data_IF_795938891134
#
_entry.id   IF_795938891134
#
_cell.length_a   1.000
_cell.length_b   1.000
_cell.length_c   1.000
_cell.angle_alpha   90.00
_cell.angle_beta   90.00
_cell.angle_gamma   90.00
#
_symmetry.space_group_name_H-M   'P 1'
#
loop_
_entity.id
_entity.type
_entity.pdbx_description
1 polymer ?
#
# COMPACT_ATOMS: atom_id res chain seq x y z
N UNK A 1 -6.31 10.95 16.18
CA UNK A 1 -7.40 11.75 16.64
C UNK A 1 -7.26 13.19 15.82
N UNK A 2 -5.82 13.57 15.34
CA UNK A 2 -5.55 14.92 15.50
C UNK A 2 -6.12 15.30 13.99
N UNK A 3 -6.12 14.38 13.09
CA UNK A 3 -6.15 14.05 11.24
C UNK A 3 -7.97 14.57 11.24
N UNK A 4 -8.53 13.69 12.61
CA UNK A 4 -10.30 13.70 12.27
C UNK A 4 -10.47 15.43 12.62
N UNK A 5 -9.92 15.81 14.21
CA UNK A 5 -9.78 17.20 14.31
C UNK A 5 -10.05 18.72 13.35
N UNK A 6 -9.20 17.97 12.63
CA UNK A 6 -8.41 18.98 11.68
C UNK A 6 -9.48 19.08 10.24
N UNK A 7 -9.58 18.11 10.21
CA UNK A 7 -10.67 18.02 8.81
C UNK A 7 -12.37 18.13 9.39
N UNK A 8 -12.33 18.18 10.94
CA UNK A 8 -13.76 18.41 11.26
C UNK A 8 -13.75 20.14 11.59
N UNK A 9 -12.62 20.64 11.87
CA UNK A 9 -12.11 22.13 11.91
C UNK A 9 -12.06 22.75 10.46
N UNK A 10 -11.72 22.33 9.35
CA UNK A 10 -11.83 22.73 7.47
C UNK A 10 -13.43 22.68 7.58
N UNK A 11 -13.91 21.63 7.63
CA UNK A 11 -15.71 21.71 7.34
C UNK A 11 -16.21 22.84 7.77
N UNK A 12 -16.29 23.05 8.93
CA UNK A 12 -16.40 24.11 9.98
C UNK A 12 -16.45 25.97 9.00
N UNK A 13 -15.03 25.69 9.21
CA UNK A 13 -14.57 27.24 8.42
C UNK A 13 -15.40 26.99 6.83
N UNK A 14 -14.70 26.45 6.04
CA UNK A 14 -15.72 26.37 4.68
C UNK A 14 -17.30 26.67 4.73
N UNK A 15 -18.16 25.93 5.65
CA UNK A 15 -19.44 26.50 6.53
C UNK A 15 -19.19 27.82 6.68
N UNK A 16 -18.94 28.40 7.51
CA UNK A 16 -19.03 29.65 8.14
C UNK A 16 -18.34 30.21 6.68
N UNK A 17 -17.76 30.24 5.75
CA UNK A 17 -17.37 30.68 4.65
C UNK A 17 -18.25 30.76 3.62
N UNK A 18 -19.37 30.40 3.72
CA UNK A 18 -20.65 29.55 2.72
C UNK A 18 -20.44 29.18 1.89
N UNK A 19 -19.83 28.11 1.83
CA UNK A 19 -19.45 27.11 0.97
C UNK A 19 -20.66 26.12 0.98
N UNK A 20 -21.39 25.53 0.14
CA UNK A 20 -22.44 24.67 -0.24
C UNK A 20 -21.81 23.70 0.15
N UNK A 21 -22.62 22.54 0.52
CA UNK A 21 -22.74 21.25 0.76
C UNK A 21 -22.16 20.44 -0.37
N UNK A 22 -23.08 20.41 -1.26
CA UNK A 22 -22.54 19.65 -3.09
C UNK A 22 -21.15 19.93 -3.08
N UNK A 23 -20.31 21.28 -3.12
CA UNK A 23 -19.06 21.15 -3.27
C UNK A 23 -18.30 20.51 -2.20
N UNK A 24 -18.37 20.95 -0.57
CA UNK A 24 -18.13 19.76 0.08
C UNK A 24 -17.91 18.49 -0.31
N UNK A 25 -19.24 17.84 -0.51
CA UNK A 25 -19.24 16.53 -0.97
C UNK A 25 -18.13 16.23 -2.22
N UNK A 26 -18.54 17.04 -3.42
CA UNK A 26 -17.71 16.88 -4.66
C UNK A 26 -16.02 17.05 -3.72
N UNK A 27 -15.86 17.41 -3.67
CA UNK A 27 -14.49 17.95 -2.86
C UNK A 27 -13.51 16.65 -2.26
N UNK A 28 -14.62 16.00 -0.92
CA UNK A 28 -14.22 15.51 -0.11
C UNK A 28 -14.05 13.51 -1.17
N UNK A 29 -15.09 13.60 -2.27
CA UNK A 29 -15.09 12.48 -3.31
C UNK A 29 -13.54 12.06 -4.08
N UNK A 30 -13.53 14.08 -4.40
CA UNK A 30 -12.18 14.07 -5.21
C UNK A 30 -10.61 13.88 -4.12
N UNK A 31 -11.02 14.31 -2.88
CA UNK A 31 -9.77 13.62 -2.41
C UNK A 31 -9.57 11.79 -2.31
N UNK A 32 -10.54 11.12 -1.92
CA UNK A 32 -10.63 9.97 -1.96
C UNK A 32 -10.03 9.19 -3.21
N UNK A 33 -10.72 9.88 -4.33
CA UNK A 33 -10.38 9.20 -5.69
C UNK A 33 -8.86 9.57 -5.71
N UNK A 34 -8.00 10.62 -5.54
CA UNK A 34 -6.94 10.85 -5.95
C UNK A 34 -6.35 9.75 -4.71
N UNK A 35 -6.21 9.36 -3.71
CA UNK A 35 -6.11 8.47 -2.57
C UNK A 35 -6.01 7.18 -3.41
N UNK A 36 -7.16 6.82 -3.53
CA UNK A 36 -7.22 5.65 -4.77
C UNK A 36 -6.68 5.58 -5.80
N UNK A 37 -6.22 6.27 -6.83
CA UNK A 37 -5.28 6.37 -7.88
C UNK A 37 -3.68 6.49 -7.45
N UNK A 38 -3.77 7.01 -6.36
CA UNK A 38 -1.92 6.80 -5.62
C UNK A 38 -1.55 5.16 -5.25
N UNK A 39 -2.64 4.87 -4.42
CA UNK A 39 -2.79 3.54 -4.02
C UNK A 39 -2.32 2.54 -5.25
N UNK A 40 -3.11 2.87 -6.34
CA UNK A 40 -3.00 2.32 -7.70
C UNK A 40 -1.69 2.39 -8.34
N UNK A 41 -1.02 3.44 -8.22
CA UNK A 41 -0.10 3.77 -8.84
C UNK A 41 1.01 2.89 -8.18
N UNK A 42 0.96 3.17 -6.70
CA UNK A 42 2.13 2.41 -5.86
C UNK A 42 2.52 0.73 -5.62
N UNK A 43 1.03 0.12 -6.42
CA UNK A 43 0.38 -1.30 -6.01
C UNK A 43 1.47 -1.59 -7.64
N UNK A 44 1.32 -0.70 -8.74
CA UNK A 44 0.89 -1.08 -9.90
C UNK A 44 3.07 -0.78 -10.46
N UNK A 45 3.34 0.28 -9.70
CA UNK A 45 4.87 0.22 -9.53
C UNK A 45 5.82 -0.81 -8.65
N UNK A 46 5.14 -1.37 -7.65
CA UNK A 46 5.46 -2.57 -7.22
C UNK A 46 5.71 -3.95 -8.30
N UNK A 47 4.57 -4.11 -8.78
CA UNK A 47 3.94 -5.28 -9.41
C UNK A 47 5.29 -5.20 -10.48
N UNK A 48 5.02 -4.31 -11.42
CA UNK A 48 6.57 -4.01 -12.25
C UNK A 48 7.60 -4.57 -11.89
N UNK A 49 7.75 -4.01 -10.68
CA UNK A 49 9.07 -4.35 -9.89
C UNK A 49 9.34 -5.83 -9.98
N UNK A 50 8.08 -6.44 -9.59
CA UNK A 50 8.22 -7.80 -9.50
C UNK A 50 8.83 -8.76 -10.83
N UNK A 51 7.88 -8.26 -11.51
CA UNK A 51 8.21 -8.72 -13.11
C UNK A 51 10.06 -8.69 -13.13
N UNK A 52 10.60 -7.76 -13.11
CA UNK A 52 11.92 -8.02 -13.55
C UNK A 52 12.72 -8.49 -12.17
N UNK A 53 12.13 -9.56 -11.01
CA UNK A 53 13.08 -9.77 -9.86
C UNK A 53 13.72 -11.28 -10.44
N UNK A 54 14.65 -11.61 -9.89
CA UNK A 54 15.26 -12.59 -9.78
C UNK A 54 14.77 -13.74 -8.31
N UNK A 55 14.24 -14.63 -9.07
CA UNK A 55 14.25 -15.47 -8.04
C UNK A 55 15.34 -16.43 -7.41
N UNK A 56 15.81 -15.92 -5.76
CA UNK A 56 16.21 -16.90 -5.03
C UNK A 56 16.13 -17.24 -3.69
N UNK A 57 16.82 -18.42 -3.45
CA UNK A 57 16.66 -18.85 -1.85
C UNK A 57 17.00 -18.21 -1.08
N UNK A 58 16.58 -18.07 0.08
CA UNK A 58 16.85 -17.64 1.60
C UNK A 58 16.75 -18.12 2.77
N UNK A 59 17.35 -17.47 3.84
CA UNK A 59 16.97 -17.88 4.99
C UNK A 59 16.51 -16.34 6.05
N UNK A 60 15.29 -16.77 6.40
CA UNK A 60 14.07 -15.62 7.15
C UNK A 60 15.44 -15.56 8.24
N UNK A 61 15.86 -14.69 8.75
CA UNK A 61 17.12 -14.10 9.78
C UNK A 61 15.85 -13.38 10.99
N UNK A 62 15.30 -12.24 10.57
CA UNK A 62 14.81 -11.51 11.70
C UNK A 62 13.59 -10.85 10.84
N UNK A 63 12.90 -10.09 12.04
CA UNK A 63 11.54 -9.23 12.19
C UNK A 63 12.25 -8.02 12.73
N UNK A 64 12.40 -6.64 11.80
CA UNK A 64 13.51 -5.91 12.46
C UNK A 64 12.56 -4.29 11.78
N UNK A 65 12.93 -3.29 12.24
CA UNK A 65 12.50 -1.87 11.13
C UNK A 65 13.70 -1.46 10.46
N UNK A 66 12.84 -1.18 8.92
CA UNK A 66 13.59 -0.18 8.25
C UNK A 66 14.30 1.17 8.75
N UNK A 67 15.45 1.62 8.40
CA UNK A 67 16.11 2.75 8.98
C UNK A 67 15.04 3.89 8.60
N UNK A 68 14.25 4.66 9.16
CA UNK A 68 13.38 5.71 9.18
C UNK A 68 11.90 5.01 9.59
N UNK A 69 11.29 3.90 8.82
CA UNK A 69 10.22 3.30 9.17
C UNK A 69 9.79 3.16 10.81
N UNK A 70 8.47 2.78 11.10
CA UNK A 70 8.07 2.33 12.05
C UNK A 70 7.46 1.14 12.28
N UNK A 71 7.59 0.97 10.86
CA UNK A 71 6.77 -0.90 11.11
C UNK A 71 7.99 -1.96 10.77
N UNK A 72 7.52 -2.86 11.59
CA UNK A 72 8.62 -4.04 11.39
C UNK A 72 8.62 -4.86 9.90
N UNK A 73 9.33 -4.82 9.25
CA UNK A 73 9.54 -5.72 8.07
C UNK A 73 10.33 -7.07 8.15
N UNK A 74 10.33 -8.14 7.50
CA UNK A 74 10.67 -9.51 7.64
C UNK A 74 12.03 -9.38 6.87
N UNK A 75 13.11 -9.85 7.43
CA UNK A 75 14.87 -10.04 6.51
C UNK A 75 14.80 -11.02 6.12
N UNK A 76 15.51 -11.26 5.47
CA UNK A 76 16.37 -12.07 4.20
C UNK A 76 17.28 -12.29 4.13
N UNK A 77 18.23 -13.56 4.70
CA UNK A 77 19.72 -13.77 3.83
C UNK A 77 20.02 -14.37 2.48
N UNK A 78 20.42 -13.92 1.78
CA UNK A 78 20.88 -14.01 0.14
C UNK A 78 22.37 -14.06 0.01
N UNK A 79 22.96 -14.78 0.32
CA UNK A 79 24.44 -14.62 -0.37
C UNK A 79 25.50 -13.90 1.16
N UNK A 80 24.80 -14.27 2.16
CA UNK A 80 25.06 -13.37 2.98
C UNK A 80 25.46 -12.52 3.33
N UNK A 81 24.15 -11.67 2.58
CA UNK A 81 24.10 -10.68 2.88
C UNK A 81 22.07 -10.02 3.09
N UNK A 82 21.90 -9.38 3.76
CA UNK A 82 20.34 -9.10 5.04
C UNK A 82 20.10 -8.34 3.87
N UNK A 83 18.93 -8.22 3.19
CA UNK A 83 17.85 -7.38 2.58
C UNK A 83 16.06 -7.55 3.06
N UNK A 84 15.72 -6.74 3.19
CA UNK A 84 14.23 -6.67 4.18
C UNK A 84 13.28 -6.29 3.00
N UNK A 85 12.42 -7.06 3.54
CA UNK A 85 10.96 -7.55 2.69
C UNK A 85 10.41 -6.03 2.16
N UNK A 86 9.60 -5.83 1.34
CA UNK A 86 9.03 -4.73 0.34
C UNK A 86 8.58 -4.27 1.26
N UNK A 87 7.28 -5.00 1.68
CA UNK A 87 5.94 -4.74 2.55
C UNK A 87 5.99 -4.87 4.21
N UNK A 88 5.53 -4.45 4.95
CA UNK A 88 5.62 -4.68 6.71
C UNK A 88 4.41 -6.26 6.73
N UNK A 89 5.65 -6.39 8.43
CA UNK A 89 5.08 -7.47 8.58
C UNK A 89 3.99 -7.64 8.97
N UNK A 90 2.56 -8.21 8.68
CA UNK A 90 1.32 -8.78 8.76
C UNK A 90 1.71 -9.48 10.74
N UNK A 91 0.48 -9.15 11.39
CA UNK A 91 0.79 -9.02 12.80
C UNK A 91 0.21 -11.05 12.93
N UNK A 92 -0.62 -11.32 11.75
CA UNK A 92 -1.11 -12.84 12.16
C UNK A 92 -0.15 -13.20 11.61
N UNK A 93 0.79 -13.12 10.88
CA UNK A 93 1.62 -14.11 10.21
C UNK A 93 2.62 -14.43 10.36
N UNK A 94 3.16 -14.26 12.06
CA UNK A 94 4.36 -14.42 12.29
C UNK A 94 4.76 -15.65 12.55
N UNK A 95 3.79 -16.21 12.85
CA UNK A 95 3.85 -18.23 12.65
C UNK A 95 4.46 -19.04 11.64
N UNK A 96 4.15 -18.01 10.06
CA UNK A 96 4.26 -18.72 8.73
C UNK A 96 6.19 -18.61 8.64
N UNK A 97 6.66 -17.49 9.52
CA UNK A 97 8.22 -17.63 9.56
C UNK A 97 9.12 -18.66 10.83
N UNK A 98 10.05 -19.00 10.31
CA UNK A 98 10.86 -20.27 10.71
C UNK A 98 12.37 -19.60 10.05
N UNK A 99 13.64 -19.59 11.18
CA UNK A 99 14.70 -19.60 10.80
C UNK A 99 15.24 -20.98 10.48
N UNK A 100 14.78 -21.96 10.41
CA UNK A 100 15.28 -23.01 10.05
C UNK A 100 14.88 -23.70 8.66
N UNK A 101 14.11 -22.64 7.54
CA UNK A 101 13.59 -23.01 6.94
C UNK A 101 14.11 -21.98 5.65
N UNK A 102 14.25 -22.85 4.32
CA UNK A 102 14.88 -22.12 3.39
C UNK A 102 13.56 -21.48 2.59
N UNK A 103 13.47 -20.44 2.01
CA UNK A 103 12.59 -19.32 1.33
C UNK A 103 12.78 -19.21 -0.04
N UNK A 104 12.03 -19.64 -1.15
CA UNK A 104 11.82 -18.79 -2.28
C UNK A 104 11.45 -17.78 -2.09
N UNK A 105 12.34 -16.66 -2.47
CA UNK A 105 12.39 -15.24 -2.60
C UNK A 105 12.51 -14.60 -3.66
N UNK A 106 11.61 -13.67 -4.35
CA UNK A 106 12.03 -12.68 -5.35
C UNK A 106 12.81 -11.57 -5.08
N UNK A 107 14.09 -11.46 -5.30
CA UNK A 107 15.32 -10.01 -5.10
C UNK A 107 15.09 -9.72 -6.38
N UNK A 108 14.74 -8.01 -5.83
CA UNK A 108 14.78 -6.96 -6.95
C UNK A 108 16.33 -6.15 -6.46
N UNK A 109 17.26 -6.23 -7.48
CA UNK A 109 18.42 -5.78 -7.74
C UNK A 109 18.30 -3.83 -7.60
N UNK A 110 17.13 -3.05 -8.16
CA UNK A 110 16.68 -2.09 -8.40
C UNK A 110 16.54 -1.05 -6.76
N UNK A 111 15.61 -2.42 -5.75
CA UNK A 111 14.66 -1.26 -5.18
C UNK A 111 15.67 -2.55 -3.55
N UNK A 112 16.91 -3.21 -3.94
CA UNK A 112 17.99 -3.85 -2.86
C UNK A 112 16.79 -4.46 -1.78
N UNK A 113 15.61 -4.93 -2.19
CA UNK A 113 14.82 -5.86 -1.09
C UNK A 113 13.78 -6.78 -1.95
N UNK A 114 13.76 -7.74 -1.02
CA UNK A 114 12.66 -9.09 -1.25
C UNK A 114 11.72 -9.04 -0.96
N UNK A 115 10.75 -9.72 -2.16
CA UNK A 115 8.97 -10.19 -2.27
C UNK A 115 9.36 -11.71 -1.49
N UNK A 116 8.73 -11.88 -0.61
CA UNK A 116 8.68 -12.97 -0.60
C UNK A 116 6.80 -13.40 -0.82
N UNK A 117 6.77 -14.73 -0.53
CA UNK A 117 5.24 -14.91 -1.24
C UNK A 117 4.10 -13.83 -0.86
N UNK A 118 4.07 -13.95 0.76
CA UNK A 118 3.19 -12.71 1.28
C UNK A 118 3.09 -11.26 0.42
N UNK A 119 4.18 -11.01 0.36
CA UNK A 119 4.32 -9.86 -0.20
C UNK A 119 4.30 -9.26 -1.63
N UNK A 120 4.24 -10.85 -2.86
CA UNK A 120 3.94 -10.82 -4.44
C UNK A 120 2.18 -11.32 -3.94
N UNK A 121 1.94 -12.25 -3.13
CA UNK A 121 0.50 -11.84 -3.02
C UNK A 121 -0.24 -10.44 -2.75
N UNK A 122 -0.03 -10.20 -1.76
CA UNK A 122 0.08 -8.81 -1.41
C UNK A 122 -0.32 -7.68 -2.91
N UNK A 123 0.90 -7.33 -3.35
CA UNK A 123 1.02 -7.06 -4.84
C UNK A 123 -0.32 -7.32 -5.59
N UNK A 124 -0.48 -8.46 -5.65
CA UNK A 124 -1.44 -8.78 -7.20
C UNK A 124 -3.04 -8.71 -6.06
N UNK A 125 -3.02 -9.04 -4.65
CA UNK A 125 -4.32 -8.55 -4.44
C UNK A 125 -4.86 -6.75 -4.40
N UNK A 126 -3.67 -6.19 -4.01
CA UNK A 126 -3.50 -4.66 -3.77
C UNK A 126 -3.92 -3.72 -5.46
N UNK A 127 -2.90 -4.54 -6.47
CA UNK A 127 -3.56 -4.30 -8.05
C UNK A 127 -5.26 -4.50 -8.32
N UNK A 128 -5.28 -6.11 -7.93
CA UNK A 128 -6.81 -5.86 -8.20
C UNK A 128 -7.70 -5.20 -7.40
N UNK A 129 -7.70 -5.22 -6.32
CA UNK A 129 -8.54 -4.05 -5.66
C UNK A 129 -8.56 -2.29 -5.63
N UNK A 130 -7.35 -2.52 -5.96
CA UNK A 130 -6.76 -0.74 -6.20
C UNK A 130 -7.87 -0.08 -7.71
N UNK A 131 -7.76 -1.89 -8.70
CA UNK A 131 -8.31 -1.26 -10.12
C UNK A 131 -10.00 -1.01 -9.92
N UNK A 132 -10.33 -2.28 -9.03
CA UNK A 132 -11.95 -2.28 -9.03
C UNK A 132 -12.36 -1.10 -8.15
N UNK A 133 -11.63 -0.63 -7.06
CA UNK A 133 -11.90 0.95 -6.52
C UNK A 133 -11.98 1.99 -7.55
N UNK A 134 -11.01 2.22 -8.48
CA UNK A 134 -11.13 2.93 -9.21
C UNK A 134 -12.29 3.35 -10.01
N UNK A 135 -12.35 2.20 -10.39
CA UNK A 135 -13.99 1.04 -11.77
C UNK A 135 -15.06 1.95 -11.06
N UNK A 136 -15.11 1.23 -9.88
CA UNK A 136 -16.70 1.76 -8.65
C UNK A 136 -16.33 3.73 -8.56
N UNK A 137 -15.68 3.82 -8.14
CA UNK A 137 -15.69 5.48 -7.68
C UNK A 137 -15.49 6.58 -8.66
N UNK A 138 -15.26 5.95 -9.58
CA UNK A 138 -15.77 6.23 -11.62
C UNK A 138 -16.86 6.26 -11.71
N UNK A 139 -17.70 5.10 -11.74
CA UNK A 139 -18.79 5.08 -11.74
C UNK A 139 -19.89 5.92 -10.90
N UNK A 140 -19.23 5.91 -9.80
CA UNK A 140 -20.11 6.66 -8.52
C UNK A 140 -20.24 8.31 -8.96
N UNK A 141 -18.97 8.90 -9.03
CA UNK A 141 -18.98 9.81 -9.58
C UNK A 141 -19.56 10.65 -11.10
N UNK A 142 -19.73 9.51 -11.96
CA UNK A 142 -20.34 10.08 -12.88
C UNK A 142 -22.11 10.20 -13.29
N UNK A 143 -22.24 9.01 -12.36
CA UNK A 143 -24.07 9.07 -11.91
C UNK A 143 -23.91 10.38 -11.16
N UNK A 144 -23.50 11.03 -10.01
CA UNK A 144 -23.88 11.76 -9.59
C UNK A 144 -23.60 13.09 -10.19
N UNK A 145 -23.47 13.32 -11.68
CA UNK A 145 -23.76 14.22 -12.77
C UNK A 145 -25.35 14.25 -13.46
N UNK A 146 -25.85 13.11 -13.09
CA UNK A 146 -27.04 12.77 -13.60
C UNK A 146 -28.13 12.50 -12.87
N UNK A 147 -28.11 13.27 -11.05
CA UNK A 147 -29.30 13.27 -10.33
C UNK A 147 -28.94 14.70 -9.84
N UNK A 148 -28.08 16.21 -10.65
CA UNK A 148 -28.42 17.54 -10.46
C UNK A 148 -28.67 17.97 -11.76
#
# INVERSE_FOLDING_TARGET
>A
MEVFIALVVIVVICKILGVSNFVLILSGLGIIELLIILMFLFFVFHFLNLIFTKKKTANFTKFDTVKKAKFKVAFYEIDGVEYPCVFPKESGFSSAYSTEKTYNVRYSKNLKKVYDIWAVATCIVGVIFSVTAVVITFGIIKNFEYII
#
